data_IF_677268547789
#
_entry.id   IF_677268547789
#
_cell.length_a   1.000
_cell.length_b   1.000
_cell.length_c   1.000
_cell.angle_alpha   90.00
_cell.angle_beta   90.00
_cell.angle_gamma   90.00
#
_symmetry.space_group_name_H-M   'P 1'
#
loop_
_entity.id
_entity.type
_entity.pdbx_description
1 polymer ?
#
# COMPACT_ATOMS: atom_id res chain seq x y z
N UNK A 1 -11.74 -35.82 25.77
CA UNK A 1 -11.66 -34.45 24.99
C UNK A 1 -11.10 -33.62 25.34
N UNK A 2 -10.07 -33.23 24.76
CA UNK A 2 -9.40 -32.04 25.14
C UNK A 2 -9.06 -31.11 23.61
N UNK A 3 -9.87 -29.61 24.42
CA UNK A 3 -9.88 -28.38 23.42
C UNK A 3 -8.72 -28.30 23.12
N UNK A 4 -8.38 -28.26 22.00
CA UNK A 4 -7.37 -27.63 21.04
C UNK A 4 -7.58 -26.07 21.44
N UNK A 5 -6.64 -25.61 22.41
CA UNK A 5 -6.44 -23.71 22.45
C UNK A 5 -5.89 -23.33 20.92
N UNK A 6 -6.44 -22.78 19.96
CA UNK A 6 -6.27 -22.55 19.04
C UNK A 6 -5.69 -20.91 19.54
N UNK A 7 -4.57 -20.68 19.70
CA UNK A 7 -3.80 -19.25 19.26
C UNK A 7 -4.37 -18.97 18.55
N UNK A 8 -5.38 -17.74 18.08
CA UNK A 8 -5.97 -16.86 17.38
C UNK A 8 -4.35 -15.74 17.42
N UNK A 9 -3.27 -15.99 16.80
CA UNK A 9 -3.06 -14.85 16.83
C UNK A 9 -3.58 -13.64 16.01
N UNK A 10 -4.29 -12.92 17.17
CA UNK A 10 -5.06 -11.50 16.33
C UNK A 10 -3.90 -10.68 15.97
N UNK A 11 -3.91 -10.67 14.45
CA UNK A 11 -3.36 -9.83 13.76
C UNK A 11 -3.60 -8.27 14.17
N UNK A 12 -2.51 -7.54 14.55
CA UNK A 12 -3.22 -6.26 15.29
C UNK A 12 -4.09 -5.82 13.48
N UNK A 13 -4.68 -4.91 13.92
CA UNK A 13 -5.90 -4.53 13.00
C UNK A 13 -5.02 -3.63 11.76
N UNK A 14 -4.25 -4.28 10.70
CA UNK A 14 -3.47 -3.44 9.92
C UNK A 14 -4.50 -2.06 9.25
N UNK A 15 -4.38 -0.92 8.91
CA UNK A 15 -4.93 0.00 8.84
C UNK A 15 -4.43 1.25 8.04
N UNK A 16 -4.71 0.69 7.06
CA UNK A 16 -4.41 1.15 5.31
C UNK A 16 -5.58 1.92 4.70
N UNK A 17 -5.24 3.54 4.85
CA UNK A 17 -5.92 4.63 4.54
C UNK A 17 -5.49 4.82 3.02
N UNK A 18 -6.68 5.10 1.90
CA UNK A 18 -5.82 5.02 0.58
C UNK A 18 -6.93 6.38 0.03
N UNK A 19 -6.83 7.69 -0.22
CA UNK A 19 -6.93 8.99 -0.55
C UNK A 19 -6.65 9.10 -2.56
N UNK A 20 -6.89 9.61 -2.70
CA UNK A 20 -6.51 10.34 -3.88
C UNK A 20 -7.22 10.82 -4.68
N UNK A 21 -6.22 12.50 -5.42
CA UNK A 21 -7.07 13.39 -6.47
C UNK A 21 -8.45 12.52 -7.47
N UNK A 22 -7.89 11.70 -8.33
CA UNK A 22 -8.05 10.32 -9.74
C UNK A 22 -8.88 9.94 -9.10
N UNK A 23 -10.51 9.65 -9.17
CA UNK A 23 -10.71 8.15 -8.22
C UNK A 23 -10.44 6.98 -9.41
N UNK A 24 -10.74 6.97 -10.52
CA UNK A 24 -10.04 5.67 -11.69
C UNK A 24 -8.83 5.47 -10.95
N UNK A 25 -7.65 5.74 -10.35
CA UNK A 25 -6.86 5.43 -9.98
C UNK A 25 -7.02 4.93 -8.89
N UNK A 26 -7.21 5.49 -7.38
CA UNK A 26 -7.86 5.19 -6.63
C UNK A 26 -8.15 3.80 -6.38
N UNK A 27 -9.40 3.89 -7.47
CA UNK A 27 -10.26 2.60 -7.59
C UNK A 27 -9.11 0.98 -8.13
N UNK A 28 -8.12 1.27 -9.13
CA UNK A 28 -7.19 0.75 -9.82
C UNK A 28 -6.60 -0.26 -8.56
N UNK A 29 -5.64 1.07 -7.82
CA UNK A 29 -4.88 1.07 -6.85
C UNK A 29 -5.33 0.56 -5.35
N UNK A 30 -6.02 0.76 -5.13
CA UNK A 30 -6.33 0.60 -3.20
C UNK A 30 -5.66 -0.54 -3.08
N UNK A 31 -7.03 -1.39 -4.12
CA UNK A 31 -6.57 -3.20 -3.55
C UNK A 31 -4.85 -3.35 -3.41
N UNK A 32 -4.74 -3.40 -4.74
CA UNK A 32 -3.10 -3.91 -4.63
C UNK A 32 -2.38 -3.67 -3.30
N UNK A 33 -2.33 -1.79 -3.14
CA UNK A 33 -1.64 -0.90 -2.45
C UNK A 33 -2.38 -1.65 -0.72
N UNK A 34 -3.56 -1.90 -1.22
CA UNK A 34 -3.59 -2.47 0.71
C UNK A 34 -3.25 -3.93 0.93
N UNK A 35 -3.10 -4.88 -0.28
CA UNK A 35 -2.40 -6.14 -0.26
C UNK A 35 -0.93 -5.89 0.56
N UNK A 36 -0.75 -5.22 -0.27
CA UNK A 36 1.26 -5.05 0.01
C UNK A 36 1.22 -4.45 0.75
N UNK A 37 0.88 -3.58 1.76
CA UNK A 37 0.61 -2.90 3.26
C UNK A 37 0.31 -3.83 4.27
N UNK A 38 -0.72 -4.59 4.03
CA UNK A 38 -2.01 -5.41 4.98
C UNK A 38 -0.64 -6.59 6.00
N UNK A 39 0.48 -6.97 5.24
CA UNK A 39 1.66 -7.94 5.64
C UNK A 39 2.09 -7.54 6.72
N UNK A 40 1.92 -6.15 6.88
CA UNK A 40 2.58 -4.97 8.45
C UNK A 40 1.40 -4.72 9.46
N UNK A 41 2.14 -5.47 10.51
CA UNK A 41 1.10 -4.72 11.64
C UNK A 41 1.85 -3.37 11.77
N UNK A 42 1.21 -2.38 10.67
CA UNK A 42 1.28 -1.02 11.35
C UNK A 42 0.46 -0.11 10.49
N UNK A 43 0.16 1.19 10.65
CA UNK A 43 -0.73 1.89 10.43
C UNK A 43 -0.29 2.95 9.01
N UNK A 44 -0.77 2.76 7.72
CA UNK A 44 -0.06 3.82 6.64
C UNK A 44 -1.68 4.24 5.99
N UNK A 45 -0.79 5.50 5.63
CA UNK A 45 -2.07 6.95 5.18
C UNK A 45 -1.13 6.45 3.40
N UNK A 46 -1.97 6.01 2.33
CA UNK A 46 -1.35 6.26 1.30
C UNK A 46 -2.10 7.59 0.58
N UNK A 47 -1.26 8.47 -0.14
CA UNK A 47 -1.92 9.36 -1.47
C UNK A 47 -1.35 9.11 -2.53
N UNK A 48 -2.75 8.72 -3.54
CA UNK A 48 -2.64 8.67 -5.32
C UNK A 48 -2.74 9.97 -5.67
N UNK A 49 -1.76 10.50 -6.91
CA UNK A 49 -2.06 11.96 -7.21
C UNK A 49 -1.74 11.63 -8.88
N UNK A 50 -2.07 12.00 -9.76
CA UNK A 50 -1.63 11.80 -11.02
C UNK A 50 -1.11 13.10 -11.18
N UNK A 51 0.52 13.30 -11.36
CA UNK A 51 1.16 14.39 -11.64
C UNK A 51 1.76 14.59 -13.35
N UNK A 52 2.20 15.68 -13.66
CA UNK A 52 2.64 16.00 -14.69
C UNK A 52 1.54 16.20 -16.18
N UNK A 53 1.90 15.87 -17.03
CA UNK A 53 1.00 16.17 -18.41
C UNK A 53 1.32 14.72 -19.09
N UNK A 54 2.28 13.54 -18.75
CA UNK A 54 1.85 12.24 -19.17
C UNK A 54 1.40 11.12 -18.57
N UNK A 55 0.97 11.65 -17.02
CA UNK A 55 0.15 10.83 -16.44
C UNK A 55 1.23 10.21 -15.53
N UNK A 56 1.92 10.34 -15.14
CA UNK A 56 3.13 9.57 -13.60
C UNK A 56 2.12 9.93 -12.69
N UNK A 57 1.78 8.68 -11.78
CA UNK A 57 1.35 8.53 -10.39
C UNK A 57 2.23 8.59 -9.54
N UNK A 58 2.24 9.67 -8.65
CA UNK A 58 2.88 9.38 -7.30
C UNK A 58 2.19 8.91 -6.60
N UNK A 59 2.61 7.58 -5.84
CA UNK A 59 2.19 7.24 -4.49
C UNK A 59 2.80 7.50 -3.30
N UNK A 60 2.45 8.54 -2.39
CA UNK A 60 2.90 8.76 -1.11
C UNK A 60 2.63 7.95 -0.20
N UNK A 61 3.14 7.00 0.48
CA UNK A 61 3.22 6.01 1.46
C UNK A 61 3.75 6.87 2.97
N UNK A 62 3.01 7.18 3.64
CA UNK A 62 3.38 7.55 4.69
C UNK A 62 3.03 6.55 6.04
N UNK A 63 4.27 6.71 7.30
CA UNK A 63 4.26 5.89 8.23
C UNK A 63 4.04 6.49 9.52
N UNK A 64 4.46 5.93 10.91
CA UNK A 64 4.94 6.81 11.82
C UNK A 64 6.70 6.76 11.47
N UNK A 65 6.97 5.72 10.80
CA UNK A 65 8.62 6.13 10.78
C UNK A 65 8.80 6.77 9.51
N UNK A 66 8.02 7.53 8.75
CA UNK A 66 8.58 8.09 8.13
C UNK A 66 7.68 8.55 6.48
N UNK A 67 8.05 9.12 5.43
CA UNK A 67 7.08 8.59 4.22
C UNK A 67 8.15 8.64 3.02
N UNK A 68 7.47 7.94 2.02
CA UNK A 68 7.75 7.39 1.09
C UNK A 68 7.07 7.65 -0.24
N UNK A 69 7.66 8.46 -0.77
CA UNK A 69 6.95 8.43 -2.48
C UNK A 69 7.92 7.90 -3.61
N UNK A 70 6.67 6.95 -4.11
CA UNK A 70 6.96 5.92 -5.56
C UNK A 70 6.40 6.95 -6.39
N UNK A 71 6.83 6.82 -7.42
CA UNK A 71 6.78 7.34 -8.78
C UNK A 71 6.01 6.16 -9.85
N UNK A 72 5.16 6.27 -10.79
CA UNK A 72 5.31 4.88 -11.47
C UNK A 72 4.35 6.09 -12.86
N UNK A 73 5.36 5.21 -13.83
CA UNK A 73 4.98 5.79 -15.32
C UNK A 73 3.54 4.91 -15.27
N UNK A 74 2.62 6.06 -16.27
CA UNK A 74 1.16 5.15 -16.67
C UNK A 74 1.36 4.14 -17.46
N UNK A 75 2.24 3.73 -17.80
CA UNK A 75 2.16 2.15 -18.40
C UNK A 75 2.65 0.95 -17.44
N UNK A 76 3.22 1.27 -16.13
CA UNK A 76 3.46 0.85 -15.08
C UNK A 76 2.57 0.56 -13.65
N UNK A 77 1.14 0.93 -14.04
CA UNK A 77 -0.20 1.00 -13.06
C UNK A 77 -0.38 -0.51 -13.11
N UNK A 78 0.10 -1.52 -13.52
CA UNK A 78 -0.61 -2.75 -13.25
C UNK A 78 -0.32 -3.31 -12.45
N UNK A 79 -1.45 -3.60 -11.15
CA UNK A 79 -2.00 -3.80 -10.31
C UNK A 79 -0.82 -4.74 -9.17
N UNK A 80 -0.25 -5.83 -10.32
CA UNK A 80 0.34 -7.21 -9.84
C UNK A 80 1.74 -6.57 -9.60
N UNK A 81 2.19 -4.92 -10.32
CA UNK A 81 3.60 -4.67 -10.49
C UNK A 81 3.74 -3.66 -9.18
N UNK A 82 2.61 -3.14 -9.18
CA UNK A 82 2.15 -1.70 -7.97
C UNK A 82 3.01 -2.77 -6.49
N UNK A 83 1.65 -3.63 -6.90
CA UNK A 83 1.93 -4.82 -5.59
C UNK A 83 3.31 -4.65 -4.80
N UNK A 84 4.08 -5.66 -5.95
CA UNK A 84 5.29 -6.23 -5.73
C UNK A 84 6.22 -4.69 -5.37
N UNK A 85 6.36 -3.62 -6.14
CA UNK A 85 7.18 -2.20 -6.40
C UNK A 85 7.19 -2.01 -4.68
N UNK A 86 5.89 -1.92 -4.10
CA UNK A 86 5.47 -1.30 -2.95
C UNK A 86 5.98 -1.86 -1.91
N UNK A 87 5.47 -3.56 -2.01
CA UNK A 87 5.65 -4.23 -0.78
C UNK A 87 7.27 -4.37 -0.46
N UNK A 88 7.99 -4.65 -1.71
CA UNK A 88 9.54 -4.84 -1.85
C UNK A 88 9.93 -3.27 -1.35
N UNK A 89 9.64 -2.17 -1.63
CA UNK A 89 10.17 -0.95 -1.21
C UNK A 89 10.08 -0.90 0.42
N UNK A 90 8.97 -0.89 0.76
CA UNK A 90 8.63 -0.93 1.59
C UNK A 90 9.02 -1.69 2.78
N UNK A 91 9.55 -2.89 2.50
CA UNK A 91 10.44 -3.89 3.51
C UNK A 91 11.79 -3.61 3.36
N UNK A 92 12.18 -2.95 2.09
CA UNK A 92 13.75 -2.23 2.16
C UNK A 92 14.08 -1.45 3.52
N UNK A 93 12.97 -0.53 3.27
CA UNK A 93 13.37 0.70 3.83
C UNK A 93 12.92 0.72 5.48
N UNK A 94 11.64 -0.36 6.02
CA UNK A 94 11.65 -0.85 6.94
C UNK A 94 10.24 0.07 7.82
N UNK A 95 9.56 0.58 6.88
CA UNK A 95 8.65 1.61 7.00
C UNK A 95 7.19 0.75 7.83
#
# INVERSE_FOLDING_TARGET
MEGRTMAVCAGAPTFVQVSGQTAWLVDQLQEPLRRALESRSRFYVVDIDAIGHVGEVLVSITSSRGRLPLLFGREDLEPGYVHRIVSDTVARFGL
#
